data_IF_719422459826
#
_entry.id   IF_719422459826
#
_cell.length_a   1.000
_cell.length_b   1.000
_cell.length_c   1.000
_cell.angle_alpha   90.00
_cell.angle_beta   90.00
_cell.angle_gamma   90.00
#
_symmetry.space_group_name_H-M   'P 1'
#
loop_
_entity.id
_entity.type
_entity.pdbx_description
1 polymer ?
#
# COMPACT_ATOMS: atom_id res chain seq x y z
N UNK A 1 -7.14 28.81 15.23
CA UNK A 1 -6.09 27.53 15.51
C UNK A 1 -5.12 26.99 15.20
N UNK A 2 -4.00 26.95 14.52
CA UNK A 2 -3.56 26.75 13.18
C UNK A 2 -3.21 25.44 12.06
N UNK A 3 -4.15 24.39 12.81
CA UNK A 3 -4.32 22.91 12.95
C UNK A 3 -4.62 22.89 11.56
N UNK A 4 -6.35 23.35 10.51
CA UNK A 4 -6.49 23.16 9.37
C UNK A 4 -5.69 23.55 8.56
N UNK A 5 -4.51 24.44 8.22
CA UNK A 5 -3.91 24.91 6.97
C UNK A 5 -2.30 24.35 6.72
N UNK A 6 -2.17 23.30 7.67
CA UNK A 6 -1.25 21.97 7.34
C UNK A 6 -1.58 20.83 7.26
N UNK A 7 -2.87 20.25 7.12
CA UNK A 7 -3.05 19.03 6.93
C UNK A 7 -2.74 18.60 5.51
N UNK A 8 -1.17 18.35 5.27
CA UNK A 8 -0.80 17.39 4.73
C UNK A 8 -1.30 15.89 4.67
N UNK A 9 -2.17 15.78 4.27
CA UNK A 9 -2.68 14.31 4.09
C UNK A 9 -2.07 12.90 3.95
N UNK A 10 -0.39 13.30 3.70
CA UNK A 10 0.68 11.89 3.21
C UNK A 10 1.07 12.63 4.88
N UNK A 11 1.78 13.24 5.28
CA UNK A 11 2.29 13.29 6.75
C UNK A 11 1.46 12.51 7.75
N UNK A 12 -0.15 12.79 7.88
CA UNK A 12 -1.06 12.37 8.67
C UNK A 12 -0.52 10.57 8.26
N UNK A 13 -0.81 10.33 7.23
CA UNK A 13 -0.86 8.82 7.19
C UNK A 13 0.35 8.48 7.13
N UNK A 14 1.65 8.66 6.58
CA UNK A 14 3.03 8.67 7.53
C UNK A 14 3.12 8.48 9.04
N UNK A 15 2.64 9.41 9.58
CA UNK A 15 2.51 9.37 11.39
C UNK A 15 1.76 8.31 12.00
N UNK A 16 0.45 7.95 10.86
CA UNK A 16 -0.15 6.68 11.26
C UNK A 16 0.56 5.08 10.93
N UNK A 17 1.49 5.40 9.82
CA UNK A 17 1.61 4.07 9.55
C UNK A 17 3.28 3.82 10.75
N UNK A 18 3.49 4.80 10.85
CA UNK A 18 4.49 4.49 11.97
C UNK A 18 3.79 4.43 13.95
N UNK A 19 2.94 4.72 13.90
CA UNK A 19 2.23 4.28 15.04
C UNK A 19 1.76 2.91 15.02
N UNK A 20 1.23 2.11 13.81
CA UNK A 20 0.68 0.41 13.58
C UNK A 20 2.22 0.22 13.41
N UNK A 21 3.43 0.72 13.19
CA UNK A 21 4.72 -0.28 13.18
C UNK A 21 5.04 -0.04 14.78
N UNK A 22 4.82 0.31 15.28
CA UNK A 22 5.41 0.91 16.52
C UNK A 22 4.52 -0.25 17.59
N UNK A 23 3.46 -0.18 17.37
CA UNK A 23 1.96 -1.12 17.70
C UNK A 23 2.34 -2.49 17.82
N UNK A 24 2.76 -2.65 15.94
CA UNK A 24 3.08 -4.35 16.00
C UNK A 24 4.50 -5.03 16.46
N UNK A 25 5.44 -3.94 16.72
CA UNK A 25 6.77 -4.01 17.38
C UNK A 25 6.85 -4.26 18.71
N UNK A 26 5.76 -3.86 19.34
CA UNK A 26 5.80 -3.37 20.95
C UNK A 26 4.72 -4.34 21.49
N UNK A 27 3.24 -4.54 21.20
CA UNK A 27 2.38 -4.68 21.86
C UNK A 27 2.21 -6.10 21.19
N UNK A 28 2.77 -7.04 20.20
CA UNK A 28 2.62 -8.41 19.96
C UNK A 28 3.98 -9.23 20.49
N UNK A 29 3.45 -9.96 21.38
CA UNK A 29 4.27 -11.03 22.12
C UNK A 29 4.87 -11.55 20.90
N UNK A 30 6.27 -12.43 20.88
CA UNK A 30 6.79 -13.33 19.96
C UNK A 30 6.24 -14.49 19.22
N UNK A 31 5.30 -15.00 20.20
CA UNK A 31 4.20 -15.53 19.54
C UNK A 31 2.90 -15.06 18.50
N UNK A 32 2.75 -14.31 18.85
CA UNK A 32 1.57 -13.71 18.34
C UNK A 32 1.80 -13.53 17.01
N UNK A 33 3.45 -12.60 16.76
CA UNK A 33 3.89 -12.49 15.58
C UNK A 33 4.33 -13.72 14.51
N UNK A 34 4.33 -14.96 15.39
CA UNK A 34 4.72 -15.70 14.57
C UNK A 34 3.62 -16.88 14.45
N UNK A 35 2.38 -16.22 14.17
CA UNK A 35 0.99 -16.89 13.83
C UNK A 35 0.63 -16.18 12.67
N UNK A 36 0.77 -16.86 11.74
CA UNK A 36 0.93 -16.51 10.29
C UNK A 36 -1.10 -15.69 9.75
N UNK A 37 -1.80 -16.25 10.76
CA UNK A 37 -3.29 -16.16 10.61
C UNK A 37 -3.38 -14.83 10.73
N UNK A 38 -2.56 -14.17 12.12
CA UNK A 38 -2.49 -12.70 13.00
C UNK A 38 -2.54 -12.00 11.75
N UNK A 39 -2.12 -11.78 10.84
CA UNK A 39 -1.65 -10.91 9.67
C UNK A 39 -2.56 -11.24 8.31
N UNK A 40 -3.43 -10.66 7.59
CA UNK A 40 -3.83 -11.04 6.27
C UNK A 40 -2.98 -11.45 5.71
N UNK A 41 -2.87 -11.96 4.40
CA UNK A 41 -1.89 -12.49 3.63
C UNK A 41 -2.28 -11.14 2.72
N UNK A 42 -3.56 -11.13 2.25
CA UNK A 42 -4.28 -10.18 1.06
C UNK A 42 -5.11 -8.98 2.55
N UNK A 43 -5.07 -7.66 2.13
CA UNK A 43 -5.17 -6.41 2.14
C UNK A 43 -6.06 -6.12 1.44
N UNK A 44 -7.44 -6.26 1.41
CA UNK A 44 -8.18 -5.12 0.54
C UNK A 44 -8.36 -3.78 0.90
N UNK A 45 -8.27 -2.92 -0.26
CA UNK A 45 -8.02 -1.10 0.13
C UNK A 45 -9.37 -1.04 -0.99
N UNK A 46 -9.82 0.41 -1.12
CA UNK A 46 -10.74 0.87 -1.44
C UNK A 46 -10.12 2.31 -1.94
N UNK A 47 -9.54 2.07 -3.40
CA UNK A 47 -8.79 2.96 -4.04
C UNK A 47 -9.64 3.81 -5.33
N UNK A 48 -9.49 4.99 -5.14
CA UNK A 48 -9.90 5.49 -6.34
C UNK A 48 -9.31 5.28 -7.20
N UNK A 49 -10.25 5.20 -8.74
CA UNK A 49 -10.01 4.70 -10.36
C UNK A 49 -8.96 5.44 -10.42
N UNK A 50 -9.04 6.85 -10.43
CA UNK A 50 -8.02 8.11 -11.08
C UNK A 50 -6.90 8.19 -10.84
N UNK A 51 -6.86 7.55 -9.31
CA UNK A 51 -5.85 7.97 -8.04
C UNK A 51 -4.79 6.52 -8.69
N UNK A 52 -5.73 5.59 -8.64
CA UNK A 52 -4.76 4.23 -8.69
C UNK A 52 -4.14 4.64 -10.17
N UNK A 53 -4.54 4.94 -11.48
CA UNK A 53 -4.28 4.92 -12.64
C UNK A 53 -2.82 5.72 -12.54
N UNK A 54 -3.16 6.88 -12.02
CA UNK A 54 -2.00 8.29 -11.94
C UNK A 54 -0.55 7.44 -11.09
N UNK A 55 -0.93 6.66 -9.76
CA UNK A 55 -0.25 6.14 -9.63
C UNK A 55 0.98 4.90 -10.20
N UNK A 56 0.13 4.08 -10.69
CA UNK A 56 0.13 3.05 -11.72
C UNK A 56 0.82 3.63 -12.50
N UNK A 57 1.08 4.52 -13.63
CA UNK A 57 1.52 5.39 -14.48
C UNK A 57 3.09 5.89 -13.96
N UNK A 58 2.57 6.52 -13.21
CA UNK A 58 4.14 6.89 -12.47
C UNK A 58 5.19 5.54 -11.84
N UNK A 59 4.70 4.75 -11.32
CA UNK A 59 5.56 3.38 -11.44
C UNK A 59 6.01 2.51 -12.36
N UNK A 60 5.53 2.83 -13.64
CA UNK A 60 5.70 2.74 -15.27
C UNK A 60 6.72 3.55 -15.34
N UNK A 61 6.49 4.77 -15.35
CA UNK A 61 7.73 5.73 -15.70
C UNK A 61 8.89 5.30 -15.13
N UNK A 62 8.76 5.40 -13.77
CA UNK A 62 10.16 5.35 -12.52
C UNK A 62 10.37 3.67 -12.70
N UNK A 63 9.92 2.77 -13.86
CA UNK A 63 10.79 1.28 -13.82
C UNK A 63 10.22 0.51 -12.59
N UNK A 64 9.90 0.92 -11.59
CA UNK A 64 9.80 -0.11 -10.23
C UNK A 64 8.49 -0.58 -10.40
N UNK A 65 7.39 -0.71 -11.35
CA UNK A 65 6.16 -1.45 -11.65
C UNK A 65 6.60 -2.89 -11.33
N UNK A 66 7.66 -3.91 -11.71
CA UNK A 66 7.98 -4.89 -12.26
C UNK A 66 8.88 -5.29 -11.18
N UNK A 67 9.20 -5.07 -10.01
CA UNK A 67 9.91 -6.01 -9.37
C UNK A 67 9.56 -6.98 -9.00
N UNK A 68 10.45 -7.69 -9.56
CA UNK A 68 10.77 -9.59 -9.56
C UNK A 68 9.84 -10.85 -8.50
N UNK A 69 8.42 -10.02 -8.04
CA UNK A 69 7.59 -10.93 -7.30
C UNK A 69 6.89 -11.71 -8.44
N UNK A 70 7.21 -12.44 -9.03
CA UNK A 70 6.94 -13.55 -10.22
C UNK A 70 5.21 -13.86 -9.42
N UNK A 71 5.25 -14.00 -8.01
CA UNK A 71 4.03 -14.64 -7.89
C UNK A 71 2.58 -13.08 -7.78
N UNK A 72 3.13 -11.94 -8.18
CA UNK A 72 1.92 -10.71 -8.36
C UNK A 72 1.93 -10.40 -9.81
N UNK A 73 3.03 -10.69 -10.63
CA UNK A 73 2.87 -11.23 -12.14
C UNK A 73 1.23 -10.91 -12.79
N UNK A 74 0.40 -11.72 -12.20
CA UNK A 74 -0.93 -12.28 -12.78
C UNK A 74 -1.87 -11.59 -12.29
N UNK A 75 -1.66 -10.98 -10.94
CA UNK A 75 -2.46 -9.67 -10.43
C UNK A 75 -2.61 -8.42 -11.04
N UNK A 76 -1.13 -8.26 -11.35
CA UNK A 76 -0.91 -6.89 -11.48
C UNK A 76 -0.97 -7.04 -13.14
N UNK A 77 -1.27 -7.62 -14.36
CA UNK A 77 -1.81 -8.03 -15.63
C UNK A 77 -3.34 -7.90 -15.64
N UNK A 78 -4.33 -8.69 -14.56
CA UNK A 78 -5.38 -8.25 -14.11
C UNK A 78 -5.69 -7.25 -13.80
N UNK A 79 -4.87 -6.12 -13.22
CA UNK A 79 -5.05 -4.58 -12.84
C UNK A 79 -4.70 -4.00 -13.67
N UNK A 80 -4.09 -3.85 -14.57
CA UNK A 80 -3.30 -3.32 -15.60
C UNK A 80 -4.54 -2.96 -16.90
N UNK A 81 -5.44 -4.58 -16.85
CA UNK A 81 -6.54 -4.39 -17.46
C UNK A 81 -7.72 -4.19 -17.00
N UNK A 82 -7.96 -3.96 -15.83
CA UNK A 82 -9.24 -3.53 -15.33
C UNK A 82 -8.92 -2.05 -15.47
N UNK A 83 -7.86 -1.14 -15.20
CA UNK A 83 -7.54 -0.12 -15.06
C UNK A 83 -7.63 0.48 -17.15
N UNK A 84 -7.49 -0.01 -17.93
CA UNK A 84 -7.78 0.18 -19.00
C UNK A 84 -6.13 0.79 -19.24
N UNK A 85 -5.06 0.66 -18.49
CA UNK A 85 -4.05 0.87 -19.37
C UNK A 85 -3.17 -0.05 -19.92
N UNK A 86 -2.72 0.35 -20.95
CA UNK A 86 -1.51 0.00 -22.16
C UNK A 86 -0.12 -0.01 -21.75
N UNK A 87 0.36 -0.68 -21.47
CA UNK A 87 1.78 -0.92 -21.08
C UNK A 87 3.01 -1.38 -22.48
#
# INVERSE_FOLDING_TARGET
MAIEKDNDRASYLAQKAEILKDIELFYLLPHQRRWNHWFPDIIYYYADVDKTRKAVKKLLDDGTWSTDDVKNIEMRKKLLKLLAITV
#
